data_IF_201342812314
#
_entry.id   IF_201342812314
#
_cell.length_a   1.000
_cell.length_b   1.000
_cell.length_c   1.000
_cell.angle_alpha   90.00
_cell.angle_beta   90.00
_cell.angle_gamma   90.00
#
_symmetry.space_group_name_H-M   'P 1'
#
loop_
_entity.id
_entity.type
_entity.pdbx_description
1 polymer ?
#
# COMPACT_ATOMS: atom_id res chain seq x y z
N UNK A 1 22.98 -42.08 64.26
CA UNK A 1 22.43 -41.91 62.75
C UNK A 1 21.05 -42.72 62.61
N UNK A 2 20.14 -41.52 62.58
CA UNK A 2 18.87 -41.94 62.40
C UNK A 2 17.96 -40.43 62.05
N UNK A 3 17.55 -40.56 60.97
CA UNK A 3 17.28 -39.51 60.03
C UNK A 3 15.93 -38.82 60.48
N UNK A 4 16.21 -37.03 60.10
CA UNK A 4 14.93 -36.07 60.52
C UNK A 4 14.06 -36.44 59.40
N UNK A 5 12.69 -36.00 59.74
CA UNK A 5 11.78 -36.49 58.85
C UNK A 5 11.08 -34.82 57.87
N UNK A 6 12.05 -35.76 56.42
CA UNK A 6 11.69 -34.76 55.63
C UNK A 6 10.05 -34.46 55.64
N UNK A 7 9.61 -33.15 55.74
CA UNK A 7 8.31 -32.86 55.58
C UNK A 7 7.91 -32.30 54.13
N UNK A 8 6.99 -33.13 53.81
CA UNK A 8 6.59 -32.71 51.94
C UNK A 8 5.75 -31.32 52.11
N UNK A 9 6.01 -30.52 50.73
CA UNK A 9 5.38 -29.79 50.72
C UNK A 9 3.73 -29.49 51.20
N UNK A 10 3.29 -28.69 51.86
CA UNK A 10 2.17 -28.50 52.37
C UNK A 10 1.49 -27.76 51.16
N UNK A 11 0.50 -28.62 50.47
CA UNK A 11 -0.04 -28.18 50.05
C UNK A 11 -1.01 -26.88 50.83
N UNK A 12 -0.86 -25.75 50.56
CA UNK A 12 -1.43 -24.79 51.00
C UNK A 12 -2.44 -24.00 50.68
N UNK A 13 -3.84 -24.91 50.79
CA UNK A 13 -5.03 -24.35 50.32
C UNK A 13 -5.12 -22.68 50.33
N UNK A 14 -4.35 -21.74 49.40
CA UNK A 14 -4.36 -20.75 49.22
C UNK A 14 -5.55 -19.91 49.23
N UNK A 15 -6.44 -19.53 49.73
CA UNK A 15 -7.52 -18.76 49.77
C UNK A 15 -7.58 -17.26 48.66
N UNK A 16 -8.91 -16.87 48.23
CA UNK A 16 -9.30 -15.92 47.62
C UNK A 16 -8.65 -14.90 48.53
N UNK A 17 -9.11 -14.50 49.63
CA UNK A 17 -8.39 -13.39 50.80
C UNK A 17 -6.40 -13.43 50.78
N UNK A 18 -5.76 -15.12 50.97
CA UNK A 18 -4.45 -14.81 50.67
C UNK A 18 -3.64 -14.14 49.54
N UNK A 19 -4.38 -14.43 48.56
CA UNK A 19 -4.16 -14.12 47.00
C UNK A 19 -4.13 -12.50 46.57
N UNK A 20 -5.60 -11.98 47.25
CA UNK A 20 -5.67 -10.09 47.06
C UNK A 20 -4.38 -9.68 48.10
N UNK A 21 -4.36 -10.21 49.69
CA UNK A 21 -3.28 -9.70 50.44
C UNK A 21 -1.88 -9.31 50.13
N UNK A 22 -1.47 -10.47 49.16
CA UNK A 22 -0.35 -11.16 48.62
C UNK A 22 -0.28 -9.68 47.35
N UNK A 23 -1.11 -9.76 46.49
CA UNK A 23 -0.71 -8.53 45.38
C UNK A 23 -1.22 -7.29 45.89
N UNK A 24 -1.86 -7.12 47.20
CA UNK A 24 -1.48 -5.42 47.70
C UNK A 24 -0.48 -4.88 48.46
N UNK A 25 0.46 -6.40 48.97
CA UNK A 25 1.59 -6.34 49.18
C UNK A 25 2.95 -6.13 48.36
N UNK A 26 2.42 -6.67 47.03
CA UNK A 26 3.71 -6.64 46.07
C UNK A 26 2.86 -6.29 44.59
N UNK A 27 2.95 -4.72 44.42
CA UNK A 27 1.93 -4.33 43.71
C UNK A 27 3.22 -4.48 42.12
N UNK A 28 4.34 -4.22 42.42
CA UNK A 28 5.08 -5.02 41.33
C UNK A 28 5.08 -6.59 40.49
N UNK A 29 4.64 -7.34 41.05
CA UNK A 29 4.46 -8.39 41.38
C UNK A 29 3.90 -8.74 40.18
N UNK A 30 2.93 -8.01 39.02
CA UNK A 30 2.28 -7.78 37.84
C UNK A 30 3.31 -7.15 37.02
N UNK A 31 3.59 -6.38 37.24
CA UNK A 31 5.04 -6.04 36.37
C UNK A 31 6.13 -6.85 36.02
N UNK A 32 6.30 -7.28 36.61
CA UNK A 32 7.60 -8.90 37.11
C UNK A 32 6.70 -10.13 36.04
N UNK A 33 5.53 -10.01 36.03
CA UNK A 33 5.11 -11.39 35.58
C UNK A 33 4.37 -10.84 34.58
N UNK A 34 4.15 -10.17 33.42
CA UNK A 34 3.01 -9.59 32.41
C UNK A 34 2.28 -10.77 31.81
N UNK A 35 3.08 -11.95 31.43
CA UNK A 35 1.94 -12.95 31.19
C UNK A 35 1.15 -13.30 31.49
N UNK A 36 0.91 -13.10 32.78
CA UNK A 36 -0.06 -12.95 34.10
C UNK A 36 -1.39 -12.52 33.36
N UNK A 37 -1.56 -11.47 32.54
CA UNK A 37 -1.93 -10.08 31.98
C UNK A 37 -2.70 -10.87 30.94
N UNK A 38 -2.34 -11.77 30.03
CA UNK A 38 -2.71 -12.42 28.71
C UNK A 38 -3.71 -13.23 28.68
N UNK A 39 -3.81 -13.98 30.19
CA UNK A 39 -4.88 -14.51 31.44
C UNK A 39 -5.89 -13.93 31.86
N UNK A 40 -5.55 -12.82 32.65
CA UNK A 40 -6.74 -11.92 33.47
C UNK A 40 -7.81 -11.22 32.08
N UNK A 41 -9.19 -12.03 32.25
CA UNK A 41 -10.18 -11.59 31.47
C UNK A 41 -10.65 -10.44 32.27
N UNK A 42 -9.95 -9.30 32.24
CA UNK A 42 -10.20 -8.19 33.01
C UNK A 42 -11.73 -7.69 32.58
N UNK A 43 -12.69 -8.12 33.13
CA UNK A 43 -14.13 -7.15 32.67
C UNK A 43 -13.57 -5.64 32.59
N UNK A 44 -14.54 -4.69 31.38
CA UNK A 44 -14.33 -3.69 30.94
C UNK A 44 -14.00 -2.26 32.83
N UNK A 45 -12.78 -2.05 33.05
CA UNK A 45 -12.63 -1.85 34.76
C UNK A 45 -13.87 -0.65 34.77
N UNK A 46 -14.84 -0.59 35.30
CA UNK A 46 -15.61 0.69 36.08
C UNK A 46 -14.64 1.27 37.20
N UNK A 47 -13.33 1.71 36.60
CA UNK A 47 -12.90 2.78 37.38
C UNK A 47 -13.11 3.84 37.81
N UNK A 48 -14.37 3.55 38.04
CA UNK A 48 -15.21 4.67 38.62
C UNK A 48 -15.76 5.92 38.07
N UNK A 49 -16.09 7.17 38.23
CA UNK A 49 -16.85 8.08 37.24
C UNK A 49 -15.55 8.85 36.97
N UNK A 50 -15.03 8.92 35.24
CA UNK A 50 -14.36 9.94 34.88
C UNK A 50 -13.00 9.26 34.50
N UNK A 51 -12.25 7.59 35.05
CA UNK A 51 -11.05 7.23 34.85
C UNK A 51 -10.78 6.51 33.66
N UNK A 52 -11.17 6.80 32.22
CA UNK A 52 -10.93 6.38 31.09
C UNK A 52 -9.47 5.14 31.57
N UNK A 53 -9.59 4.13 30.68
CA UNK A 53 -8.55 2.91 30.85
C UNK A 53 -7.73 3.83 29.97
N UNK A 54 -6.89 4.57 30.52
CA UNK A 54 -5.75 4.51 29.24
C UNK A 54 -5.03 3.36 28.49
N UNK A 55 -4.36 2.65 29.32
CA UNK A 55 -3.58 1.59 28.25
C UNK A 55 -4.73 0.91 27.14
N UNK A 56 -6.18 0.52 27.42
CA UNK A 56 -7.14 0.22 26.26
C UNK A 56 -7.00 1.20 25.57
N UNK A 57 -7.12 2.32 25.54
CA UNK A 57 -7.07 3.68 24.83
C UNK A 57 -5.89 3.46 23.98
N UNK A 58 -4.89 3.37 24.42
CA UNK A 58 -3.45 3.19 23.63
C UNK A 58 -3.18 1.91 22.94
N UNK A 59 -4.24 1.12 23.27
CA UNK A 59 -4.06 -0.20 22.20
C UNK A 59 -4.50 -0.18 20.92
N UNK A 60 -5.75 0.44 21.43
CA UNK A 60 -7.14 0.73 20.34
C UNK A 60 -6.30 1.80 19.40
N UNK A 61 -5.82 2.32 19.83
CA UNK A 61 -4.71 4.08 18.89
C UNK A 61 -4.16 3.07 17.96
N UNK A 62 -2.97 2.26 18.67
CA UNK A 62 -1.83 1.92 17.56
C UNK A 62 -2.51 0.62 16.78
N UNK A 63 -3.29 0.06 17.57
CA UNK A 63 -4.07 -0.87 16.50
C UNK A 63 -4.67 -0.03 14.94
N UNK A 64 -5.65 0.97 15.60
CA UNK A 64 -5.75 1.55 14.57
C UNK A 64 -4.61 2.20 13.44
N UNK A 65 -3.91 3.13 14.30
CA UNK A 65 -2.61 3.28 13.15
C UNK A 65 -2.08 2.59 12.75
N UNK A 66 -1.95 1.21 12.78
CA UNK A 66 -1.49 0.00 12.60
C UNK A 66 -2.49 -0.06 11.18
N UNK A 67 -3.67 -0.38 11.13
CA UNK A 67 -4.53 -0.36 10.12
C UNK A 67 -4.72 0.25 9.46
N UNK A 68 -4.53 1.88 9.54
CA UNK A 68 -3.91 2.91 8.28
C UNK A 68 -2.86 3.02 7.97
N UNK A 69 -2.02 2.35 8.65
CA UNK A 69 -0.41 2.23 7.66
C UNK A 69 -0.57 1.24 6.82
N UNK A 70 -1.45 -0.20 6.97
CA UNK A 70 -1.61 -1.16 6.17
C UNK A 70 -1.92 -0.62 5.13
N UNK A 71 -3.44 -0.01 5.25
CA UNK A 71 -4.33 0.68 4.14
C UNK A 71 -3.34 1.27 2.84
N UNK A 72 -2.54 2.50 3.96
CA UNK A 72 -1.54 3.57 3.32
C UNK A 72 -0.78 2.57 1.72
N UNK A 73 0.23 1.11 2.52
CA UNK A 73 1.04 0.65 2.35
C UNK A 73 0.34 -0.15 0.51
N UNK A 74 -0.87 -0.86 1.25
CA UNK A 74 -1.52 -1.58 0.14
C UNK A 74 -2.14 -0.51 -1.05
N UNK A 75 -2.79 0.95 -1.05
CA UNK A 75 -2.71 1.72 -1.70
C UNK A 75 -1.51 2.02 -2.29
N UNK A 76 -0.72 2.37 -2.12
CA UNK A 76 0.99 2.37 -2.83
C UNK A 76 1.12 1.60 -3.62
N UNK A 77 1.27 -0.01 -3.03
CA UNK A 77 1.53 -0.76 -3.51
C UNK A 77 0.34 -1.09 -5.44
N UNK A 78 -0.29 -0.50 -4.81
CA UNK A 78 -1.61 -0.75 -5.63
C UNK A 78 -1.53 0.36 -7.30
N UNK A 79 -1.12 1.51 -6.63
CA UNK A 79 -0.64 2.89 -7.65
C UNK A 79 0.41 2.24 -8.05
N UNK A 80 1.75 1.93 -7.18
CA UNK A 80 3.29 1.14 -8.22
C UNK A 80 2.68 0.58 -9.30
N UNK A 81 2.23 -0.45 -8.98
CA UNK A 81 1.35 -1.36 -9.95
C UNK A 81 1.06 -1.18 -11.20
N UNK A 82 -0.16 -0.17 -11.30
CA UNK A 82 -1.13 0.54 -12.51
C UNK A 82 0.53 1.42 -13.14
N UNK A 83 1.29 1.71 -12.46
CA UNK A 83 2.53 3.01 -12.74
C UNK A 83 3.38 2.29 -13.80
N UNK A 84 3.55 0.67 -13.08
CA UNK A 84 4.73 -0.27 -13.58
C UNK A 84 3.83 -0.42 -15.53
N UNK A 85 2.67 -1.28 -15.02
CA UNK A 85 2.04 -1.37 -16.26
C UNK A 85 1.81 -0.53 -17.33
N UNK A 86 1.64 0.70 -17.09
CA UNK A 86 1.94 1.53 -18.16
C UNK A 86 3.46 2.05 -18.16
N UNK A 87 4.27 1.71 -17.52
CA UNK A 87 5.78 2.03 -17.87
C UNK A 87 6.19 1.02 -19.00
N UNK A 88 5.86 -0.63 -18.35
CA UNK A 88 6.33 -1.49 -19.23
C UNK A 88 5.38 -1.50 -21.27
N UNK A 89 4.55 -0.36 -20.79
CA UNK A 89 3.29 -0.87 -22.18
C UNK A 89 4.45 0.87 -22.98
N UNK A 90 5.02 1.81 -22.42
CA UNK A 90 5.53 3.17 -22.64
C UNK A 90 6.93 2.52 -23.33
N UNK A 91 6.97 1.41 -22.52
CA UNK A 91 9.09 1.28 -22.96
C UNK A 91 8.68 0.46 -24.09
N UNK A 92 7.69 -0.69 -24.23
CA UNK A 92 7.22 -1.48 -25.67
C UNK A 92 7.08 -0.62 -26.84
N UNK A 93 6.25 0.76 -26.08
CA UNK A 93 5.93 1.41 -27.72
C UNK A 93 7.22 1.88 -28.05
N UNK A 94 7.99 2.84 -26.94
CA UNK A 94 9.30 3.24 -27.95
C UNK A 94 10.29 2.67 -28.82
N UNK A 95 10.14 1.34 -27.70
CA UNK A 95 10.98 0.27 -28.61
C UNK A 95 10.89 0.26 -29.91
N UNK A 96 9.30 -0.26 -30.27
CA UNK A 96 8.36 -0.45 -31.41
C UNK A 96 8.77 0.83 -32.46
N UNK A 97 9.01 2.21 -31.65
CA UNK A 97 9.11 2.89 -32.56
C UNK A 97 10.67 2.86 -33.33
N UNK A 98 11.42 2.59 -32.40
CA UNK A 98 12.83 3.15 -32.41
C UNK A 98 13.34 2.08 -33.58
N UNK A 99 12.57 0.64 -33.58
CA UNK A 99 12.79 -0.42 -34.36
C UNK A 99 12.53 -0.12 -35.99
N UNK A 100 11.84 0.54 -36.50
CA UNK A 100 11.28 1.13 -37.32
C UNK A 100 12.59 1.13 -38.16
N UNK A 101 12.67 0.55 -39.63
CA UNK A 101 13.57 0.86 -40.62
C UNK A 101 13.10 1.86 -41.16
N UNK A 102 12.12 1.91 -42.11
CA UNK A 102 11.41 3.25 -42.89
C UNK A 102 10.64 4.52 -41.74
N UNK A 103 10.31 5.15 -42.76
CA UNK A 103 9.53 6.23 -42.03
C UNK A 103 7.66 6.04 -42.37
N UNK A 104 7.56 5.08 -43.31
CA UNK A 104 6.46 4.39 -43.94
C UNK A 104 5.51 3.37 -42.37
N UNK A 105 7.14 2.71 -42.18
CA UNK A 105 7.06 1.53 -40.65
C UNK A 105 6.48 2.35 -39.68
N UNK A 106 7.39 3.39 -39.66
CA UNK A 106 7.64 4.39 -38.28
C UNK A 106 6.07 4.64 -38.13
N UNK A 107 5.22 4.96 -39.03
CA UNK A 107 4.14 5.34 -39.26
C UNK A 107 2.94 4.35 -38.93
N UNK A 108 3.11 3.52 -39.59
CA UNK A 108 2.70 2.08 -39.60
C UNK A 108 2.61 2.04 -37.57
N UNK A 109 3.69 1.42 -37.67
CA UNK A 109 3.74 1.43 -35.93
C UNK A 109 3.13 2.46 -34.81
N UNK A 110 2.90 4.21 -35.19
CA UNK A 110 2.83 4.39 -34.41
C UNK A 110 0.67 4.77 -34.38
N UNK A 111 0.28 4.87 -35.78
CA UNK A 111 -1.18 4.76 -36.06
C UNK A 111 -1.41 2.94 -35.78
N UNK A 112 -1.46 2.30 -35.74
CA UNK A 112 -1.94 0.38 -35.13
C UNK A 112 -1.39 0.41 -34.25
N UNK A 113 -0.24 0.29 -33.90
CA UNK A 113 0.43 -0.64 -32.60
C UNK A 113 -0.04 -0.39 -31.80
N UNK A 114 0.70 1.17 -31.80
CA UNK A 114 0.50 2.07 -30.70
C UNK A 114 -0.88 2.09 -29.79
N UNK A 115 -1.58 1.65 -30.33
CA UNK A 115 -3.20 1.64 -30.05
C UNK A 115 -3.39 0.51 -29.14
N UNK A 116 -2.63 -0.79 -30.04
CA UNK A 116 -2.78 -1.77 -28.96
C UNK A 116 -2.24 -2.02 -28.04
N UNK A 117 -0.74 -1.56 -27.67
CA UNK A 117 0.47 -1.53 -27.14
C UNK A 117 0.28 -0.73 -25.40
N UNK A 118 -0.36 0.36 -26.03
CA UNK A 118 -1.15 1.22 -24.66
C UNK A 118 -2.21 1.20 -24.67
N UNK A 119 -2.68 0.00 -25.15
CA UNK A 119 -4.18 -0.04 -24.67
C UNK A 119 -5.12 1.52 -24.34
N UNK A 120 -4.95 1.85 -25.61
CA UNK A 120 -5.75 3.33 -26.18
C UNK A 120 -6.73 3.13 -27.27
N UNK A 121 -8.26 4.03 -27.36
CA UNK A 121 -8.96 3.46 -28.59
C UNK A 121 -8.60 4.04 -29.76
N UNK A 122 -7.38 5.47 -29.86
CA UNK A 122 -7.29 6.22 -30.47
C UNK A 122 -6.01 6.48 -30.87
N UNK A 123 -5.20 6.29 -31.74
CA UNK A 123 -3.90 7.11 -31.99
C UNK A 123 -3.77 7.93 -33.25
N UNK A 124 -3.50 8.61 -33.39
CA UNK A 124 -3.15 10.02 -34.41
C UNK A 124 -1.81 10.62 -34.45
N UNK A 125 -1.48 10.62 -35.40
CA UNK A 125 0.05 11.34 -35.82
C UNK A 125 0.04 12.22 -36.92
N UNK A 126 0.24 13.51 -36.50
CA UNK A 126 0.04 14.72 -37.04
C UNK A 126 1.35 15.12 -37.66
N UNK A 127 1.80 15.41 -38.77
CA UNK A 127 3.34 15.82 -39.31
C UNK A 127 2.94 17.19 -40.31
N UNK A 128 3.58 18.15 -39.60
CA UNK A 128 3.90 19.52 -40.29
C UNK A 128 5.11 19.41 -41.18
N UNK A 129 4.80 19.81 -42.76
CA UNK A 129 6.11 19.63 -43.58
C UNK A 129 5.80 21.41 -44.26
N UNK A 130 7.15 21.83 -44.24
CA UNK A 130 7.52 22.80 -44.71
C UNK A 130 7.54 23.05 -46.07
N UNK A 131 7.33 21.94 -47.11
CA UNK A 131 7.76 22.07 -48.19
C UNK A 131 5.90 22.15 -48.79
N UNK A 132 5.50 22.79 -50.13
CA UNK A 132 4.42 23.07 -50.45
C UNK A 132 4.68 21.84 -51.37
N UNK A 133 3.93 20.87 -51.21
CA UNK A 133 3.83 19.68 -52.22
C UNK A 133 3.61 18.14 -51.40
N UNK A 134 3.38 17.94 -50.60
CA UNK A 134 3.49 16.78 -50.01
C UNK A 134 2.61 16.94 -48.99
N UNK A 135 0.82 16.90 -50.05
CA UNK A 135 -0.30 17.02 -49.43
C UNK A 135 -0.63 15.94 -49.32
N UNK A 136 -0.35 15.25 -49.79
CA UNK A 136 -1.05 13.44 -49.67
C UNK A 136 -0.01 12.32 -49.59
N UNK A 137 0.39 12.29 -47.80
CA UNK A 137 0.96 10.85 -47.63
C UNK A 137 -0.54 9.85 -47.60
N UNK A 138 -1.00 9.34 -48.47
CA UNK A 138 -1.55 8.43 -48.12
C UNK A 138 -1.26 7.13 -47.32
N UNK A 139 -0.99 7.52 -46.29
CA UNK A 139 -0.35 6.50 -45.42
C UNK A 139 -1.50 6.66 -44.46
N UNK A 140 -2.65 5.78 -44.08
CA UNK A 140 -3.77 5.39 -42.77
C UNK A 140 -4.02 5.92 -41.67
N UNK A 141 -3.85 7.19 -40.57
CA UNK A 141 -4.09 8.09 -39.92
C UNK A 141 -2.63 8.65 -39.82
N UNK A 142 -2.56 9.39 -40.73
CA UNK A 142 -1.56 10.34 -41.20
C UNK A 142 -2.20 11.83 -41.02
N UNK A 143 -2.18 12.69 -40.95
CA UNK A 143 -2.79 14.29 -41.18
C UNK A 143 -1.47 15.07 -41.48
N UNK A 144 -1.31 15.62 -42.66
CA UNK A 144 -0.23 16.64 -42.97
C UNK A 144 -0.96 17.93 -42.66
N UNK A 145 -0.55 18.80 -42.05
CA UNK A 145 -1.01 20.09 -41.67
C UNK A 145 -0.13 21.22 -42.64
N UNK A 146 -0.29 22.38 -43.15
CA UNK A 146 0.83 23.36 -43.35
C UNK A 146 0.80 24.13 -42.35
N UNK A 147 1.61 24.82 -42.48
CA UNK A 147 2.97 25.32 -41.76
C UNK A 147 2.20 26.84 -40.35
N UNK A 148 1.25 27.21 -40.28
CA UNK A 148 0.71 28.11 -39.43
C UNK A 148 -0.72 27.69 -38.86
N UNK A 149 -1.43 26.40 -38.98
CA UNK A 149 -3.24 25.89 -38.37
C UNK A 149 -2.75 25.87 -36.69
N UNK A 150 -1.95 25.20 -36.26
CA UNK A 150 -1.76 24.86 -34.83
C UNK A 150 -1.72 26.33 -33.81
N UNK A 151 -1.58 27.53 -34.17
CA UNK A 151 -1.48 28.71 -33.63
C UNK A 151 -2.55 28.97 -33.65
N UNK A 152 -3.59 29.35 -34.23
CA UNK A 152 -5.35 29.43 -33.81
C UNK A 152 -6.40 28.40 -33.05
N UNK A 153 -5.58 27.28 -32.54
CA UNK A 153 -6.48 26.29 -31.33
C UNK A 153 -5.67 26.72 -29.98
N UNK A 154 -4.71 27.41 -29.92
CA UNK A 154 -4.13 28.02 -28.44
C UNK A 154 -4.72 28.99 -28.17
N UNK A 155 -5.61 29.87 -28.06
CA UNK A 155 -6.76 31.11 -27.81
C UNK A 155 -7.73 30.69 -28.10
#
# INVERSE_FOLDING_TARGET
MTASPTAAPREKNMNEKDVIAYLKTHPEFLQKHPELLDHLNLPAADLGKGVADFQKFMVDKLKKDRDEAVDVQNQLISVTRANLDIYDRVQAAVLGALEARSFEEFIEIVTHDFAVIMDVDVVSLVIEANEPGIHNVHLKGVRVVSPRHNQKMAA
#
